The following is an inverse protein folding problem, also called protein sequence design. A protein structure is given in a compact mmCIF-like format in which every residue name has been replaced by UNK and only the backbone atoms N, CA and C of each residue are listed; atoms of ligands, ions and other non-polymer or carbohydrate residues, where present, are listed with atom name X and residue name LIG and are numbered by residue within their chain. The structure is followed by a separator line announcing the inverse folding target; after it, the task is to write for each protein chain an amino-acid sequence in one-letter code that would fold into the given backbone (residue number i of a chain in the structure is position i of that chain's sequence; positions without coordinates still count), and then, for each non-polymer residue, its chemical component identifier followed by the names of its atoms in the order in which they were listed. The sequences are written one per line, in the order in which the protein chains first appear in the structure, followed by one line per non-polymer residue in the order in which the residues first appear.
data_IF_260821000832
#
_entry.id   IF_260821000832
#
_cell.length_a   1.000
_cell.length_b   1.000
_cell.length_c   1.000
_cell.angle_alpha   90.00
_cell.angle_beta   90.00
_cell.angle_gamma   90.00
#
_symmetry.space_group_name_H-M   'P 1'
#
loop_
_entity.id
_entity.type
_entity.pdbx_description
1 polymer ?
#
# COMPACT_ATOMS: atom_id res chain seq x y z
N UNK A 1 2.01 -10.84 -20.49
CA UNK A 1 1.88 -10.21 -18.31
C UNK A 1 0.73 -11.47 -17.67
N UNK A 2 1.62 -12.26 -16.69
CA UNK A 2 0.96 -12.93 -15.97
C UNK A 2 -0.31 -12.06 -15.63
N UNK A 3 -1.92 -12.68 -15.80
CA UNK A 3 -2.95 -11.99 -15.04
C UNK A 3 -3.26 -12.44 -13.40
N UNK A 4 -3.83 -11.63 -13.17
CA UNK A 4 -4.30 -11.76 -11.65
C UNK A 4 -4.89 -13.21 -11.21
N UNK A 5 -4.25 -13.88 -10.44
CA UNK A 5 -5.36 -15.26 -10.00
C UNK A 5 -6.39 -15.26 -8.79
N UNK A 6 -6.45 -14.39 -8.34
CA UNK A 6 -7.58 -13.56 -7.04
C UNK A 6 -8.44 -12.75 -7.60
N UNK A 7 -9.99 -13.14 -6.95
CA UNK A 7 -10.46 -11.92 -7.30
C UNK A 7 -10.09 -9.97 -6.46
N UNK A 8 -9.69 -10.24 -5.23
CA UNK A 8 -8.84 -9.14 -4.84
C UNK A 8 -7.83 -8.79 -5.86
N UNK A 9 -6.67 -9.42 -6.47
CA UNK A 9 -5.81 -9.36 -7.23
C UNK A 9 -6.13 -8.77 -8.09
N UNK A 10 -7.62 -8.63 -8.89
CA UNK A 10 -8.33 -8.34 -10.13
C UNK A 10 -8.21 -6.67 -9.57
N UNK A 11 -8.96 -6.65 -8.47
CA UNK A 11 -9.66 -5.22 -7.93
C UNK A 11 -8.55 -4.26 -8.01
N UNK A 12 -7.56 -4.74 -7.30
CA UNK A 12 -5.61 -3.96 -6.94
C UNK A 12 -5.17 -4.34 -8.46
N UNK A 13 -5.61 -4.64 -9.19
CA UNK A 13 -4.72 -4.34 -10.98
C UNK A 13 -5.63 -3.28 -11.57
N UNK A 14 -6.90 -3.14 -11.86
CA UNK A 14 -8.15 -1.91 -11.73
C UNK A 14 -7.49 -0.80 -10.90
N UNK A 15 -7.27 -0.83 -9.72
CA UNK A 15 -7.10 0.71 -9.19
C UNK A 15 -5.20 0.80 -9.82
N UNK A 16 -4.66 -0.15 -9.83
CA UNK A 16 -2.70 -0.35 -10.10
C UNK A 16 -2.97 0.45 -11.57
N UNK A 17 -4.26 0.30 -12.72
CA UNK A 17 -3.74 0.60 -13.65
C UNK A 17 -4.30 1.69 -13.96
N UNK A 18 -5.55 2.29 -13.41
CA UNK A 18 -5.93 3.25 -13.63
C UNK A 18 -5.06 4.79 -12.60
N UNK A 19 -4.52 4.31 -11.82
CA UNK A 19 -3.20 5.17 -10.82
C UNK A 19 -2.20 5.55 -12.21
N UNK A 20 -2.01 4.25 -12.74
CA UNK A 20 -1.05 4.63 -13.60
C UNK A 20 -0.97 5.36 -14.53
N UNK A 21 -2.48 5.16 -15.64
CA UNK A 21 -2.79 5.70 -16.88
C UNK A 21 -2.88 7.36 -16.42
N UNK A 22 -3.51 7.61 -14.89
CA UNK A 22 -4.01 9.24 -14.24
C UNK A 22 -2.60 10.14 -13.90
N UNK A 23 -1.81 9.09 -13.39
CA UNK A 23 -0.36 9.65 -13.04
C UNK A 23 0.19 10.12 -14.52
N UNK A 24 0.27 9.06 -15.86
CA UNK A 24 0.72 9.49 -16.50
C UNK A 24 0.01 10.73 -17.36
N UNK A 25 -1.22 10.39 -17.51
CA UNK A 25 -1.87 11.65 -17.94
C UNK A 25 -1.25 12.96 -16.94
N UNK A 26 -1.59 13.17 -15.67
CA UNK A 26 -0.36 13.87 -14.90
C UNK A 26 0.49 14.79 -15.52
N UNK A 27 1.41 13.45 -15.61
CA UNK A 27 3.12 13.67 -15.94
C UNK A 27 2.68 14.53 -17.69
N UNK A 28 2.03 13.93 -18.24
CA UNK A 28 2.08 14.34 -19.72
C UNK A 28 1.24 15.78 -20.31
N UNK A 29 0.11 15.25 -20.12
CA UNK A 29 -1.03 16.64 -20.41
C UNK A 29 -1.29 17.07 -18.44
N UNK A 30 -0.68 17.84 -17.94
CA UNK A 30 -0.98 18.01 -16.80
C UNK A 30 -2.26 19.72 -17.07
N UNK A 31 -2.35 20.25 -17.56
CA UNK A 31 -3.60 21.02 -18.06
C UNK A 31 -4.89 20.03 -18.60
N UNK A 32 -4.90 18.57 -19.31
CA UNK A 32 -5.73 17.91 -19.06
C UNK A 32 -6.58 17.17 -18.26
N UNK A 33 -5.36 16.76 -17.37
CA UNK A 33 -5.63 16.89 -16.04
C UNK A 33 -6.53 17.76 -15.14
N UNK A 34 -6.05 18.87 -14.65
CA UNK A 34 -6.65 19.67 -14.09
C UNK A 34 -8.38 20.02 -15.04
N UNK A 35 -8.61 20.48 -16.26
CA UNK A 35 -9.69 20.40 -16.67
C UNK A 35 -10.66 19.11 -16.02
N UNK A 36 -10.17 17.89 -16.12
CA UNK A 36 -11.19 17.10 -15.58
C UNK A 36 -11.54 16.93 -14.12
N UNK A 37 -10.91 17.74 -13.64
CA UNK A 37 -11.03 17.57 -11.93
C UNK A 37 -11.96 19.17 -11.84
N UNK A 38 -12.33 19.95 -12.69
CA UNK A 38 -13.17 21.05 -13.15
C UNK A 38 -12.18 22.05 -12.42
N UNK A 39 -10.92 22.29 -12.25
CA UNK A 39 -9.66 23.39 -12.06
C UNK A 39 -9.83 23.97 -13.93
N UNK A 40 -10.07 25.72 -13.83
CA UNK A 40 -9.47 26.51 -14.63
C UNK A 40 -7.86 26.35 -14.78
N UNK A 41 -7.53 26.57 -15.73
CA UNK A 41 -6.16 26.76 -16.32
C UNK A 41 -6.18 27.80 -16.75
N UNK A 42 -5.08 29.02 -15.93
CA UNK A 42 -5.40 30.20 -16.41
C UNK A 42 -4.35 30.36 -18.07
N UNK A 43 -4.25 31.54 -18.61
CA UNK A 43 -3.18 31.66 -19.90
C UNK A 43 -1.92 31.94 -19.20
N UNK A 44 -1.86 33.07 -17.61
CA UNK A 44 -0.66 33.37 -17.51
C UNK A 44 -1.38 33.30 -15.74
N UNK A 45 -0.15 32.42 -15.39
CA UNK A 45 0.00 32.21 -14.03
C UNK A 45 0.63 32.99 -12.91
N UNK A 46 0.05 33.50 -11.82
CA UNK A 46 1.21 34.60 -10.59
C UNK A 46 2.38 33.66 -10.05
N UNK A 47 3.26 34.24 -9.86
CA UNK A 47 4.17 34.39 -9.03
C UNK A 47 3.91 33.03 -7.71
N UNK A 48 2.69 33.01 -7.16
CA UNK A 48 2.62 32.18 -6.21
C UNK A 48 1.81 30.97 -6.61
N UNK A 49 1.60 30.76 -8.24
CA UNK A 49 0.84 29.70 -8.73
C UNK A 49 1.57 28.56 -8.44
N UNK A 50 1.91 27.49 -7.59
CA UNK A 50 2.22 26.12 -7.34
C UNK A 50 0.97 25.08 -7.81
N UNK A 51 0.12 25.30 -8.61
CA UNK A 51 -1.15 23.89 -8.63
C UNK A 51 0.12 23.17 -9.71
N UNK A 52 0.56 23.80 -10.91
CA UNK A 52 1.70 22.97 -11.64
C UNK A 52 2.73 22.35 -10.94
N UNK A 53 3.18 22.62 -9.58
CA UNK A 53 4.16 21.39 -9.40
C UNK A 53 3.75 20.83 -8.18
N UNK A 54 2.52 20.96 -7.66
CA UNK A 54 1.80 20.01 -6.72
C UNK A 54 0.90 19.13 -7.37
N UNK A 55 0.46 19.63 -9.03
CA UNK A 55 0.24 18.18 -9.82
C UNK A 55 1.16 17.44 -10.18
N UNK A 56 2.15 18.19 -10.82
CA UNK A 56 3.25 17.07 -10.99
C UNK A 56 3.89 16.30 -9.95
N UNK A 57 3.95 16.50 -8.42
CA UNK A 57 4.21 15.74 -7.77
C UNK A 57 3.01 14.85 -7.79
N UNK A 58 1.76 15.07 -7.59
CA UNK A 58 0.94 14.27 -7.30
C UNK A 58 0.82 12.91 -8.59
N UNK A 59 0.99 13.25 -9.15
CA UNK A 59 1.01 12.76 -10.58
C UNK A 59 1.90 11.86 -10.64
N UNK A 60 3.31 12.38 -10.28
CA UNK A 60 4.26 11.32 -9.81
C UNK A 60 3.99 10.09 -9.21
N UNK A 61 3.41 10.73 -7.83
CA UNK A 61 3.18 9.73 -6.86
C UNK A 61 1.81 8.94 -7.52
N UNK A 62 0.71 9.30 -7.98
CA UNK A 62 -0.29 8.25 -8.24
C UNK A 62 0.41 7.10 -9.57
N UNK A 63 1.45 7.42 -10.07
CA UNK A 63 2.51 6.87 -11.26
C UNK A 63 2.65 5.52 -10.73
N UNK A 64 3.46 6.29 -9.68
CA UNK A 64 4.35 5.13 -8.99
C UNK A 64 3.13 4.07 -8.01
N UNK A 65 2.28 4.52 -7.50
CA UNK A 65 1.21 4.16 -6.59
C UNK A 65 0.82 2.73 -7.71
N UNK A 66 0.88 3.36 -9.05
CA UNK A 66 0.18 2.16 -9.92
C UNK A 66 0.89 1.14 -10.39
N UNK A 67 2.48 1.79 -10.48
CA UNK A 67 3.33 0.72 -10.20
C UNK A 67 3.73 -0.15 -9.32
N UNK A 68 3.78 0.14 -8.09
CA UNK A 68 3.34 -1.19 -6.88
C UNK A 68 1.99 -1.55 -7.28
N UNK A 69 0.76 -1.41 -7.13
CA UNK A 69 -0.21 -1.95 -7.26
C UNK A 69 -0.11 -3.40 -8.19
N UNK A 70 0.58 -2.98 -9.32
CA UNK A 70 0.58 -3.96 -10.54
C UNK A 70 1.46 -4.70 -10.35
N UNK A 71 2.59 -4.65 -9.66
CA UNK A 71 3.95 -5.13 -9.25
C UNK A 71 3.17 -6.50 -7.73
N UNK A 72 2.76 -5.44 -6.66
CA UNK A 72 1.78 -6.60 -5.73
C UNK A 72 0.75 -7.75 -6.28
N UNK A 73 -0.15 -7.10 -7.61
CA UNK A 73 -0.78 -8.09 -8.25
C UNK A 73 -0.18 -9.36 -9.03
N UNK A 74 1.01 -8.96 -9.70
CA UNK A 74 1.77 -10.13 -9.78
C UNK A 74 2.62 -10.58 -9.32
N UNK A 75 2.36 -10.50 -7.83
CA UNK A 75 3.27 -11.33 -7.03
C UNK A 75 2.41 -11.78 -6.03
N UNK A 76 1.02 -11.62 -5.88
CA UNK A 76 -0.10 -11.84 -5.53
C UNK A 76 0.24 -11.26 -3.69
N UNK A 77 0.70 -10.52 -3.70
CA UNK A 77 1.14 -10.02 -2.32
C UNK A 77 -0.07 -9.67 -1.13
N UNK A 78 -0.77 -10.49 -0.43
CA UNK A 78 -1.99 -10.25 0.29
C UNK A 78 -1.91 -9.54 0.86
N UNK A 79 -0.84 -9.60 1.79
CA UNK A 79 -0.50 -8.69 2.89
C UNK A 79 -0.67 -7.02 2.62
N UNK A 80 -0.05 -7.09 1.56
CA UNK A 80 -0.05 -5.58 0.67
C UNK A 80 -2.08 -5.07 0.23
N UNK A 81 -2.42 -6.59 0.01
CA UNK A 81 -3.95 -5.99 -0.48
C UNK A 81 -4.81 -5.82 0.38
N UNK A 82 -4.20 -6.54 1.72
CA UNK A 82 -5.32 -6.05 3.55
C UNK A 82 -5.05 -4.65 3.82
N UNK A 83 -3.57 -4.34 3.60
CA UNK A 83 -2.91 -3.14 3.52
C UNK A 83 -4.07 -2.12 2.84
N UNK A 84 -3.87 -2.33 1.66
CA UNK A 84 -4.93 -1.56 0.91
C UNK A 84 -6.09 -1.11 1.64
N UNK A 85 -6.55 -2.03 1.53
CA UNK A 85 -8.25 -1.79 2.32
C UNK A 85 -7.89 -0.76 3.45
N UNK A 86 -7.56 -1.05 4.40
CA UNK A 86 -7.31 -0.16 5.82
C UNK A 86 -6.50 1.38 4.94
N UNK A 87 -5.48 1.20 4.51
CA UNK A 87 -5.11 2.66 4.13
C UNK A 87 -6.65 3.72 3.10
N UNK A 88 -7.11 3.11 2.19
CA UNK A 88 -8.24 3.59 1.58
C UNK A 88 -9.52 3.54 2.36
N UNK A 89 -9.93 2.72 3.31
CA UNK A 89 -10.74 3.91 4.38
C UNK A 89 -10.03 4.52 4.73
N UNK A 90 -8.79 4.97 5.18
CA UNK A 90 -8.14 6.11 6.13
C UNK A 90 -8.63 7.45 4.86
N UNK A 91 -8.49 7.02 3.48
CA UNK A 91 -8.37 7.86 2.18
C UNK A 91 -9.99 8.64 1.85
N UNK A 92 -10.64 7.07 2.60
CA UNK A 92 -12.74 7.51 2.19
C UNK A 92 -12.87 8.91 3.40
N UNK A 93 -12.34 8.71 4.84
CA UNK A 93 -12.37 9.39 6.10
C UNK A 93 -11.95 10.68 5.92
N UNK A 94 -10.51 10.79 5.60
CA UNK A 94 -9.83 11.99 4.93
C UNK A 94 -10.63 13.03 4.21
N UNK A 95 -11.14 12.39 3.18
CA UNK A 95 -12.03 13.05 2.04
C UNK A 95 -13.46 13.44 2.46
N UNK A 96 -14.20 12.64 3.03
CA UNK A 96 -15.18 12.58 3.72
C UNK A 96 -15.25 13.95 5.13
N UNK A 97 -14.67 13.87 6.09
CA UNK A 97 -14.14 14.94 6.45
C UNK A 97 -13.73 16.46 5.93
N UNK A 98 -12.84 16.24 5.01
CA UNK A 98 -12.50 17.79 4.70
C UNK A 98 -13.49 18.21 3.58
N UNK A 99 -14.50 17.47 3.12
CA UNK A 99 -15.43 18.09 2.50
C UNK A 99 -16.54 18.77 3.39
N UNK A 100 -17.19 17.25 5.08
CA UNK A 100 -18.03 17.87 5.86
C UNK A 100 -17.81 19.52 6.41
N UNK A 101 -15.77 19.53 6.59
CA UNK A 101 -15.10 20.60 7.23
C UNK A 101 -15.20 21.85 6.40
N UNK A 102 -16.34 21.54 4.90
CA UNK A 102 -15.93 22.62 4.40
C UNK A 102 -14.36 23.33 3.87
N UNK A 103 -13.55 22.21 3.96
CA UNK A 103 -12.05 22.36 3.37
C UNK A 103 -12.22 22.30 2.33
N UNK A 104 -12.76 21.20 1.74
CA UNK A 104 -12.99 20.51 0.60
C UNK A 104 -14.01 20.44 -0.88
N UNK A 105 -14.14 21.18 -1.80
CA UNK A 105 -15.57 20.86 -2.38
C UNK A 105 -16.61 19.76 -2.67
N UNK A 106 -17.43 19.72 -2.34
CA UNK A 106 -18.42 18.64 -2.50
C UNK A 106 -18.49 17.51 -3.14
N UNK A 107 -17.76 17.64 -4.74
CA UNK A 107 -17.28 17.17 -5.83
C UNK A 107 -16.31 15.52 -4.74
N UNK A 108 -15.63 16.15 -3.99
CA UNK A 108 -14.60 15.01 -3.36
C UNK A 108 -15.18 14.34 -2.44
N UNK A 109 -16.33 14.04 -2.09
CA UNK A 109 -17.32 13.24 -1.84
C UNK A 109 -17.32 12.35 -2.86
N UNK A 110 -17.30 12.12 -4.18
CA UNK A 110 -17.55 11.55 -5.15
C UNK A 110 -15.69 10.27 -5.03
N UNK A 111 -14.91 11.29 -5.10
CA UNK A 111 -13.58 10.53 -4.66
C UNK A 111 -13.64 9.75 -3.34
N UNK A 112 -14.37 10.17 -2.23
CA UNK A 112 -14.37 9.57 -1.20
C UNK A 112 -14.86 8.14 -1.22
N UNK A 113 -16.29 8.11 -1.72
CA UNK A 113 -16.91 7.49 -1.87
C UNK A 113 -16.50 6.03 -3.09
N UNK A 114 -15.56 6.44 -3.75
CA UNK A 114 -14.62 5.48 -4.70
C UNK A 114 -13.99 4.84 -3.73
N UNK A 115 -13.00 5.13 -3.00
CA UNK A 115 -12.11 5.01 -1.79
C UNK A 115 -12.89 4.03 -0.81
N UNK A 116 -13.85 4.29 -0.21
CA UNK A 116 -14.61 3.48 0.05
C UNK A 116 -15.40 2.22 -0.90
N UNK A 117 -15.85 2.36 -1.64
CA UNK A 117 -16.25 1.51 -2.64
C UNK A 117 -15.27 0.25 -2.86
N UNK A 118 -13.94 1.29 -3.39
CA UNK A 118 -12.92 0.47 -3.18
C UNK A 118 -12.20 -0.64 -2.38
N UNK A 119 -12.28 -0.18 -1.17
CA UNK A 119 -12.04 -0.53 0.22
C UNK A 119 -12.94 -1.98 0.35
N UNK A 120 -14.17 -1.81 0.45
CA UNK A 120 -15.12 -2.83 0.17
C UNK A 120 -14.87 -4.26 -0.49
N UNK A 121 -15.00 -3.45 -2.38
CA UNK A 121 -15.07 -4.59 -3.19
C UNK A 121 -13.49 -5.45 -3.16
N UNK A 122 -12.30 -4.64 -2.56
CA UNK A 122 -11.23 -5.54 -2.37
C UNK A 122 -11.38 -6.55 -1.15
N UNK A 123 -11.87 -6.16 -0.13
CA UNK A 123 -11.81 -6.88 1.20
C UNK A 123 -13.08 -8.08 1.00
N UNK A 124 -14.07 -7.68 0.22
CA UNK A 124 -14.99 -8.85 -0.68
C UNK A 124 -13.90 -10.00 -1.23
N UNK A 125 -13.48 -9.43 -2.29
CA UNK A 125 -12.73 -9.93 -3.00
C UNK A 125 -11.36 -11.25 -2.18
N UNK A 126 -10.82 -10.70 -1.05
CA UNK A 126 -9.78 -11.19 -0.02
C UNK A 126 -10.54 -12.35 0.47
N UNK A 127 -11.91 -12.25 1.23
CA UNK A 127 -13.03 -13.22 2.11
C UNK A 127 -13.62 -14.04 1.17
N UNK A 128 -13.74 -13.99 -0.30
CA UNK A 128 -13.45 -14.89 -1.13
C UNK A 128 -12.91 -15.73 -1.67
N UNK A 129 -11.82 -15.30 -1.78
CA UNK A 129 -10.40 -15.98 -2.25
C UNK A 129 -9.80 -16.57 -0.89
N UNK A 130 -10.03 -16.31 0.37
CA UNK A 130 -9.60 -17.49 1.41
C UNK A 130 -10.63 -18.48 1.57
N UNK A 131 -12.01 -18.19 1.22
CA UNK A 131 -12.93 -19.02 1.46
C UNK A 131 -12.80 -20.24 -0.01
N UNK A 132 -11.96 -19.78 -0.90
CA UNK A 132 -12.09 -20.60 -1.84
C UNK A 132 -10.15 -21.75 -2.07
N UNK A 133 -9.37 -21.22 -0.68
CA UNK A 133 -8.22 -21.74 -0.68
C UNK A 133 -7.24 -21.43 -1.62
N UNK A 134 -7.32 -20.40 -2.28
CA UNK A 134 -6.44 -19.72 -3.13
C UNK A 134 -5.44 -19.25 -2.44
N UNK A 135 -3.68 -20.17 -2.81
CA UNK A 135 -2.79 -19.82 -1.84
C UNK A 135 -2.32 -18.58 -2.27
N UNK A 136 -1.92 -17.74 -1.31
CA UNK A 136 -0.68 -16.28 -1.02
C UNK A 136 0.05 -16.80 -1.93
N UNK A 137 0.24 -15.78 -3.28
CA UNK A 137 1.97 -15.83 -3.53
C UNK A 137 2.16 -14.82 -2.98
N UNK A 138 4.12 -14.99 -2.77
CA UNK A 138 5.06 -13.58 -2.05
C UNK A 138 5.18 -14.62 -0.67
N UNK A 139 6.54 -14.03 -0.48
CA UNK A 139 7.74 -14.78 0.60
C UNK A 139 7.25 -14.47 1.69
N UNK A 140 6.92 -15.79 1.87
CA UNK A 140 6.95 -16.38 3.73
C UNK A 140 8.31 -16.34 3.89
N UNK A 141 8.09 -15.35 4.80
CA UNK A 141 8.94 -14.41 5.89
C UNK A 141 8.71 -16.20 6.74
N UNK A 142 9.83 -17.49 6.64
CA UNK A 142 9.31 -18.53 7.40
C UNK A 142 10.60 -18.16 8.68
N UNK A 143 10.12 -17.85 9.42
CA UNK A 143 11.12 -17.30 10.62
C UNK A 143 9.86 -17.52 12.18
N UNK A 144 9.24 -18.74 12.15
CA UNK A 144 8.68 -19.03 13.06
C UNK A 144 9.77 -19.67 14.35
N UNK A 145 10.13 -19.11 15.26
CA UNK A 145 9.88 -20.18 16.51
C UNK A 145 11.35 -21.44 16.69
N UNK A 146 12.21 -20.31 16.94
CA UNK A 146 13.04 -21.44 17.69
C UNK A 146 12.96 -20.93 19.75
N UNK A 147 12.26 -21.52 20.00
CA UNK A 147 12.46 -21.75 21.87
C UNK A 147 13.40 -22.60 21.71
N UNK A 148 14.66 -22.74 22.42
CA UNK A 148 15.94 -23.28 22.38
C UNK A 148 15.50 -22.94 24.07
N UNK A 149 14.84 -23.70 24.89
CA UNK A 149 15.32 -23.91 26.27
C UNK A 149 16.34 -24.28 26.62
N UNK A 150 17.52 -23.30 26.75
CA UNK A 150 18.38 -23.68 27.54
C UNK A 150 18.53 -24.25 28.85
N UNK A 151 17.96 -26.03 29.30
CA UNK A 151 18.57 -26.41 30.28
C UNK A 151 20.03 -26.70 30.49
N UNK A 152 20.62 -25.83 31.22
CA UNK A 152 22.12 -26.41 31.64
C UNK A 152 22.08 -27.19 33.24
N UNK A 153 21.49 -28.65 32.79
CA UNK A 153 21.94 -29.36 33.95
C UNK A 153 23.45 -29.81 34.48
N UNK A 154 24.04 -29.94 35.18
CA UNK A 154 25.25 -29.63 36.28
C UNK A 154 25.94 -30.92 35.17
N UNK A 155 27.09 -30.96 35.26
CA UNK A 155 28.21 -32.29 35.43
C UNK A 155 29.54 -31.85 35.95
N UNK A 156 29.84 -31.57 36.97
CA UNK A 156 31.11 -31.33 37.93
C UNK A 156 32.29 -32.11 37.44
N UNK A 157 33.37 -31.62 37.20
CA UNK A 157 34.85 -32.42 37.31
C UNK A 157 35.11 -32.46 38.99
N UNK A 158 35.14 -33.54 38.98
CA UNK A 158 35.94 -34.18 40.19
C UNK A 158 37.58 -34.69 39.74
N UNK A 159 38.27 -34.30 40.64
CA UNK A 159 39.54 -34.54 40.19
C UNK A 159 40.84 -33.46 40.52
N UNK A 160 41.40 -33.75 41.81
CA UNK A 160 42.66 -33.73 42.21
C UNK A 160 43.24 -32.73 41.45
N UNK A 161 43.95 -31.84 42.48
CA UNK A 161 45.11 -31.08 42.61
C UNK A 161 46.23 -31.33 43.86
N UNK A 162 47.34 -31.70 44.18
CA UNK A 162 47.93 -31.78 45.15
C UNK A 162 49.41 -30.39 44.93
N UNK A 163 49.45 -30.60 46.55
CA UNK A 163 49.65 -28.92 47.05
C UNK A 163 51.22 -28.67 46.49
N UNK A 164 51.96 -27.36 46.42
CA UNK A 164 53.07 -26.68 48.05
C UNK A 164 54.61 -27.13 46.70
N UNK A 165 54.56 -25.35 46.49
CA UNK A 165 55.54 -24.67 47.10
C UNK A 165 57.05 -24.54 46.35
N UNK A 166 57.06 -23.13 46.26
CA UNK A 166 58.68 -22.40 46.08
C UNK A 166 59.96 -23.53 45.42
N UNK A 167 60.17 -23.34 44.24
CA UNK A 167 61.73 -22.33 44.17
C UNK A 167 61.62 -21.36 43.06
#
# INVERSE_FOLDING_TARGET
MKLPRSIAGWTIAVFGVLALVMGAVGLLWPEAQLRMLGFEVPATRSVGDHTGTFLLASSMAAFNMGVYYLLATVTEWRAFYRFTVVFRLVTFTVFAIAVLADIAPDRFFGVAAWEGLGAVATAIGLRLDARRGIPAGGVESSEGAGTTAVAEEGTGPTGAAPADAVR
#
